data_IF_243962484427
#
_entry.id   IF_243962484427
#
_cell.length_a   1.000
_cell.length_b   1.000
_cell.length_c   1.000
_cell.angle_alpha   90.00
_cell.angle_beta   90.00
_cell.angle_gamma   90.00
#
_symmetry.space_group_name_H-M   'P 1'
#
loop_
_entity.id
_entity.type
_entity.pdbx_description
1 polymer ?
#
# COMPACT_ATOMS: atom_id res chain seq x y z
N UNK A 1 47.11 11.30 -9.05
CA UNK A 1 46.19 11.97 -7.97
C UNK A 1 44.76 11.37 -8.46
N UNK A 2 43.91 10.60 -7.45
CA UNK A 2 42.86 10.60 -7.88
C UNK A 2 42.02 11.42 -6.57
N UNK A 3 41.22 12.36 -7.53
CA UNK A 3 40.39 13.01 -6.92
C UNK A 3 39.35 12.22 -6.47
N UNK A 4 38.59 11.56 -5.83
CA UNK A 4 37.14 11.00 -5.32
C UNK A 4 37.14 10.61 -3.83
N UNK A 5 37.88 11.36 -3.00
CA UNK A 5 37.27 11.37 -1.63
C UNK A 5 36.28 12.32 -1.58
N UNK A 6 34.75 11.67 -1.72
CA UNK A 6 33.48 12.53 -0.53
C UNK A 6 32.32 11.67 -0.88
N UNK A 7 31.48 10.95 -0.23
CA UNK A 7 30.23 10.28 -0.30
C UNK A 7 30.45 8.88 -1.04
N UNK A 8 30.90 7.42 -0.66
CA UNK A 8 30.55 6.52 -0.73
C UNK A 8 30.40 6.02 0.66
N UNK A 9 28.80 5.85 1.27
CA UNK A 9 28.56 4.70 2.68
C UNK A 9 29.17 3.84 2.59
N UNK A 10 29.92 3.53 3.69
CA UNK A 10 30.74 2.54 3.88
C UNK A 10 30.39 0.92 4.20
N UNK A 11 28.79 1.27 5.20
CA UNK A 11 28.05 0.48 5.57
C UNK A 11 26.44 0.46 5.68
N UNK A 12 25.85 -0.69 5.50
CA UNK A 12 23.76 -0.21 5.15
C UNK A 12 23.47 0.54 6.85
N UNK A 13 24.47 0.33 8.18
CA UNK A 13 24.18 0.81 9.01
C UNK A 13 24.00 2.33 9.23
N UNK A 14 25.01 3.23 8.67
CA UNK A 14 24.98 4.61 8.86
C UNK A 14 23.87 5.31 7.94
N UNK A 15 23.29 4.45 6.91
CA UNK A 15 22.47 5.17 6.19
C UNK A 15 20.97 4.90 6.90
N UNK A 16 20.64 4.09 7.43
CA UNK A 16 19.42 4.00 8.41
C UNK A 16 19.44 5.61 9.65
N UNK A 17 20.79 5.36 10.18
CA UNK A 17 20.75 6.58 11.51
C UNK A 17 20.25 7.96 10.63
N UNK A 18 21.14 8.59 9.38
CA UNK A 18 21.25 9.37 8.65
C UNK A 18 19.46 9.65 7.97
N UNK A 19 18.92 8.71 7.69
CA UNK A 19 17.31 8.59 7.57
C UNK A 19 16.82 8.55 8.61
N UNK A 20 17.31 8.49 9.90
CA UNK A 20 16.31 8.62 10.90
C UNK A 20 16.35 9.79 11.85
N UNK A 21 17.24 10.42 11.39
CA UNK A 21 17.35 11.90 11.92
C UNK A 21 16.80 13.07 11.16
N UNK A 22 16.76 12.82 9.89
CA UNK A 22 16.18 13.27 8.60
C UNK A 22 14.63 13.36 8.97
N UNK A 23 14.34 11.84 9.21
CA UNK A 23 12.90 11.85 9.27
C UNK A 23 12.61 12.64 10.64
N UNK A 24 13.15 12.45 11.66
CA UNK A 24 13.19 12.94 13.03
C UNK A 24 12.48 14.49 13.05
N UNK A 25 13.39 15.37 11.91
CA UNK A 25 13.51 16.29 11.42
C UNK A 25 12.05 16.96 10.95
N UNK A 26 11.78 16.00 9.91
CA UNK A 26 10.38 16.08 9.39
C UNK A 26 8.91 15.56 10.62
N UNK A 27 9.19 14.95 11.25
CA UNK A 27 8.35 14.96 12.48
C UNK A 27 8.18 15.98 13.11
N UNK A 28 9.24 16.51 13.63
CA UNK A 28 9.02 17.61 14.16
C UNK A 28 8.75 18.85 13.73
N UNK A 29 8.54 19.57 12.29
CA UNK A 29 7.97 20.33 11.52
C UNK A 29 6.32 19.95 11.66
N UNK A 30 6.08 18.54 11.20
CA UNK A 30 4.96 17.88 11.14
C UNK A 30 3.83 18.80 12.28
N UNK A 31 4.65 18.56 13.39
CA UNK A 31 4.24 18.83 14.92
C UNK A 31 3.93 20.06 15.28
N UNK A 32 4.15 21.15 14.31
CA UNK A 32 4.22 22.57 14.00
C UNK A 32 2.56 23.17 13.15
N UNK A 33 2.33 21.81 12.88
CA UNK A 33 1.56 21.91 11.49
C UNK A 33 -0.18 21.60 12.10
N UNK A 34 -1.05 22.18 11.76
CA UNK A 34 -2.04 22.01 12.72
C UNK A 34 -2.91 20.17 11.85
N UNK A 35 -3.43 19.04 12.87
CA UNK A 35 -3.60 18.25 12.64
C UNK A 35 -4.77 17.89 11.81
N UNK A 36 -5.73 18.96 10.81
CA UNK A 36 -6.46 18.85 9.69
C UNK A 36 -5.58 19.09 8.86
N UNK A 37 -4.04 19.14 8.44
CA UNK A 37 -3.45 19.77 7.30
C UNK A 37 -2.79 18.24 6.91
N UNK A 38 -2.14 17.71 8.07
CA UNK A 38 -1.82 16.07 8.28
C UNK A 38 -2.92 15.19 7.16
N UNK A 39 -4.17 15.03 7.83
CA UNK A 39 -5.05 14.38 7.21
C UNK A 39 -5.30 14.45 5.86
N UNK A 40 -5.15 15.43 5.84
CA UNK A 40 -5.50 16.17 4.19
C UNK A 40 -4.60 15.54 3.36
N UNK A 41 -2.83 16.17 3.46
CA UNK A 41 -1.65 15.70 2.80
C UNK A 41 -1.86 13.54 2.97
N UNK A 42 -2.14 13.28 4.20
CA UNK A 42 -2.06 11.89 4.25
C UNK A 42 -3.40 11.05 3.62
N UNK A 43 -4.53 11.69 3.58
CA UNK A 43 -5.36 11.40 2.14
C UNK A 43 -4.65 11.58 0.63
N UNK A 44 -4.25 12.51 0.22
CA UNK A 44 -3.57 12.69 -0.95
C UNK A 44 -2.83 12.00 -1.11
N UNK A 45 -2.26 11.67 -0.38
CA UNK A 45 -0.57 10.27 -0.58
C UNK A 45 -1.44 8.88 -0.34
N UNK A 46 -2.24 9.02 0.50
CA UNK A 46 -2.99 7.83 0.37
C UNK A 46 -3.95 7.36 -1.16
N UNK A 47 -4.93 8.10 -2.00
CA UNK A 47 -5.11 8.46 -2.96
C UNK A 47 -3.97 8.16 -4.44
N UNK A 48 -2.91 8.57 -4.03
CA UNK A 48 -1.73 7.87 -5.00
C UNK A 48 -1.58 6.27 -4.88
N UNK A 49 -1.32 5.95 -3.76
CA UNK A 49 -1.31 4.75 -3.46
C UNK A 49 -2.16 3.44 -4.07
N UNK A 50 -3.27 4.00 -3.49
CA UNK A 50 -4.40 3.50 -4.11
C UNK A 50 -5.03 3.36 -5.73
N UNK A 51 -4.57 4.46 -6.11
CA UNK A 51 -4.71 4.56 -7.70
C UNK A 51 -3.95 3.28 -8.00
N UNK A 52 -2.54 3.63 -7.99
CA UNK A 52 -1.17 3.12 -8.62
C UNK A 52 -1.51 1.13 -8.02
N UNK A 53 -2.13 1.10 -7.09
CA UNK A 53 -2.74 -0.70 -7.00
C UNK A 53 -3.79 -1.09 -7.29
N UNK A 54 -4.96 -0.19 -7.33
CA UNK A 54 -6.33 -0.47 -7.95
C UNK A 54 -5.79 -0.31 -9.69
N UNK A 55 -5.11 0.21 -10.62
CA UNK A 55 -4.57 0.15 -11.52
C UNK A 55 -4.10 -0.98 -11.76
N UNK A 56 -3.15 -1.71 -11.40
CA UNK A 56 -2.28 -2.79 -11.10
C UNK A 56 -3.10 -3.98 -11.20
N UNK A 57 -4.19 -4.25 -9.98
CA UNK A 57 -5.09 -5.33 -9.29
C UNK A 57 -6.07 -5.19 -10.82
N UNK A 58 -6.61 -4.03 -11.43
CA UNK A 58 -7.41 -4.57 -12.13
C UNK A 58 -6.93 -4.69 -13.92
N UNK A 59 -5.58 -4.62 -14.06
CA UNK A 59 -4.87 -4.67 -15.39
C UNK A 59 -4.94 -6.10 -15.93
N UNK A 60 -5.12 -7.00 -14.73
CA UNK A 60 -5.20 -8.90 -15.01
C UNK A 60 -6.60 -8.72 -14.98
N UNK A 61 -6.90 -9.33 -16.31
CA UNK A 61 -8.50 -10.07 -16.35
C UNK A 61 -8.85 -11.14 -15.80
N UNK A 62 -8.28 -12.01 -15.44
CA UNK A 62 -7.96 -13.11 -14.30
C UNK A 62 -8.07 -12.58 -13.33
N UNK A 63 -7.54 -11.55 -12.41
CA UNK A 63 -7.89 -10.89 -10.95
C UNK A 63 -8.95 -9.66 -11.32
N UNK A 64 -9.33 -9.11 -12.05
CA UNK A 64 -10.55 -8.18 -11.78
C UNK A 64 -11.52 -8.09 -11.27
N UNK A 65 -12.17 -9.59 -11.00
CA UNK A 65 -13.34 -9.72 -10.80
C UNK A 65 -13.13 -10.03 -8.87
N UNK A 66 -12.08 -10.80 -8.61
CA UNK A 66 -11.33 -10.97 -7.31
C UNK A 66 -11.25 -9.59 -6.52
N UNK A 67 -10.20 -8.49 -7.03
CA UNK A 67 -9.85 -7.27 -7.18
C UNK A 67 -10.76 -6.60 -6.43
N UNK A 68 -11.95 -6.51 -7.69
CA UNK A 68 -13.26 -5.62 -7.33
C UNK A 68 -14.32 -5.60 -6.16
N UNK A 69 -14.47 -7.00 -6.02
CA UNK A 69 -14.58 -7.64 -4.78
C UNK A 69 -13.92 -7.49 -4.04
N UNK A 70 -12.76 -7.33 -3.30
CA UNK A 70 -11.82 -7.12 -1.64
C UNK A 70 -12.05 -5.67 -1.43
N UNK A 71 -12.12 -4.98 -3.24
CA UNK A 71 -11.70 -3.32 -3.07
C UNK A 71 -13.50 -2.81 -2.25
N UNK A 72 -14.60 -3.54 -3.03
CA UNK A 72 -15.85 -3.12 -2.72
C UNK A 72 -15.96 -3.68 -1.04
N UNK A 73 -15.89 -4.65 -0.80
CA UNK A 73 -15.79 -5.51 0.51
C UNK A 73 -14.93 -4.36 1.45
N UNK A 74 -13.76 -3.74 1.45
CA UNK A 74 -13.01 -3.08 2.05
C UNK A 74 -13.39 -1.50 2.22
N UNK A 75 -13.81 -0.93 0.97
CA UNK A 75 -14.93 -0.11 0.83
C UNK A 75 -16.24 0.29 1.84
N UNK A 76 -16.80 -0.86 2.06
CA UNK A 76 -17.65 -1.15 2.51
C UNK A 76 -18.02 -1.63 3.65
N UNK A 77 -16.66 -1.30 4.80
CA UNK A 77 -16.78 -1.37 5.57
C UNK A 77 -17.22 -2.63 6.92
N UNK A 78 -17.90 -3.70 5.89
CA UNK A 78 -18.50 -4.76 6.50
C UNK A 78 -17.49 -5.43 7.56
N UNK A 79 -17.52 -5.35 8.94
CA UNK A 79 -16.75 -6.52 9.61
C UNK A 79 -17.77 -7.26 10.21
N UNK A 80 -18.04 -8.36 9.26
CA UNK A 80 -18.64 -9.73 10.06
C UNK A 80 -17.60 -10.46 10.67
N UNK A 81 -17.95 -10.10 11.99
CA UNK A 81 -17.04 -11.29 13.12
C UNK A 81 -16.03 -10.64 13.87
N UNK A 82 -15.50 -9.31 13.50
CA UNK A 82 -14.23 -8.61 13.76
C UNK A 82 -13.24 -9.03 13.02
N UNK A 83 -13.07 -9.86 12.12
CA UNK A 83 -12.07 -9.89 10.99
C UNK A 83 -12.66 -9.15 9.79
N UNK A 84 -11.46 -8.32 9.35
CA UNK A 84 -11.26 -7.09 8.51
C UNK A 84 -11.81 -7.74 6.50
N UNK A 85 -12.53 -6.70 6.12
CA UNK A 85 -13.08 -7.23 4.77
C UNK A 85 -12.19 -7.54 4.12
N UNK A 86 -10.25 -7.08 4.31
CA UNK A 86 -9.56 -8.10 3.27
C UNK A 86 -9.60 -9.58 3.29
N UNK A 87 -9.97 -10.33 4.39
CA UNK A 87 -9.91 -11.38 4.31
C UNK A 87 -11.31 -11.72 3.84
N UNK A 88 -12.13 -11.49 3.67
CA UNK A 88 -13.40 -11.83 3.00
C UNK A 88 -12.88 -11.81 1.60
N UNK A 89 -12.68 -10.59 1.19
CA UNK A 89 -12.18 -10.12 -0.20
C UNK A 89 -11.54 -11.59 -0.89
N UNK A 90 -10.39 -11.63 -0.52
CA UNK A 90 -9.63 -12.38 -0.37
C UNK A 90 -10.13 -14.29 -0.59
N UNK A 91 -10.65 -14.39 0.08
CA UNK A 91 -11.61 -15.79 0.35
C UNK A 91 -12.54 -15.48 -0.82
N UNK A 92 -13.16 -14.58 -0.89
CA UNK A 92 -14.40 -14.99 -2.65
C UNK A 92 -13.71 -14.31 -3.62
N UNK A 93 -12.56 -13.82 -3.43
CA UNK A 93 -11.91 -13.82 -5.12
C UNK A 93 -11.20 -15.18 -5.16
N UNK A 94 -10.44 -15.75 -4.14
CA UNK A 94 -9.71 -17.18 -4.63
C UNK A 94 -10.91 -18.35 -4.94
N UNK A 95 -12.49 -17.92 -4.17
CA UNK A 95 -13.65 -19.14 -4.46
C UNK A 95 -14.07 -18.84 -5.83
N UNK A 96 -14.22 -17.68 -6.10
CA UNK A 96 -14.74 -17.48 -7.56
C UNK A 96 -13.73 -17.55 -8.64
N UNK A 97 -12.20 -17.51 -8.32
CA UNK A 97 -11.08 -18.02 -9.41
C UNK A 97 -11.21 -19.77 -9.29
N UNK A 98 -11.51 -20.48 -8.76
CA UNK A 98 -10.87 -21.84 -8.01
C UNK A 98 -12.15 -22.13 -9.05
N UNK A 99 -13.50 -21.59 -8.50
CA UNK A 99 -14.75 -22.12 -9.85
C UNK A 99 -14.67 -21.80 -11.04
N UNK A 100 -14.24 -20.94 -11.29
CA UNK A 100 -13.68 -20.92 -12.87
C UNK A 100 -12.96 -21.08 -13.12
N UNK A 101 -11.81 -21.55 -12.88
CA UNK A 101 -10.20 -22.14 -13.15
C UNK A 101 -10.91 -23.50 -13.36
N UNK A 102 -12.02 -24.32 -12.78
CA UNK A 102 -12.24 -25.42 -12.32
C UNK A 102 -13.66 -25.74 -13.65
N UNK A 103 -14.35 -24.65 -14.13
CA UNK A 103 -15.40 -24.59 -15.31
C UNK A 103 -14.83 -24.40 -16.32
N UNK A 104 -13.77 -23.86 -16.63
CA UNK A 104 -12.61 -23.68 -18.03
C UNK A 104 -11.76 -25.36 -18.33
N UNK A 105 -11.49 -26.38 -17.29
CA UNK A 105 -11.19 -27.37 -17.93
C UNK A 105 -11.87 -28.75 -17.90
N UNK A 106 -13.48 -28.78 -18.33
CA UNK A 106 -14.38 -29.43 -18.66
C UNK A 106 -14.76 -28.47 -20.34
#
# INVERSE_FOLDING_TARGET
MPVNAGWQPSQPEDFICWRGIFGGSITGLMAALPLSWIQTLAGLALLGTISGSLYQALSHEAERDAAIVTFLMTASGVTILGIGSAFWGLVLGGVCYALFSRARRT
#
